data_IF_046748307432
#
_entry.id   IF_046748307432
#
_cell.length_a   1.000
_cell.length_b   1.000
_cell.length_c   1.000
_cell.angle_alpha   90.00
_cell.angle_beta   90.00
_cell.angle_gamma   90.00
#
_symmetry.space_group_name_H-M   'P 1'
#
loop_
_entity.id
_entity.type
_entity.pdbx_description
1 polymer ?
#
# COMPACT_ATOMS: atom_id res chain seq x y z
N UNK A 1 28.04 12.73 4.82
CA UNK A 1 26.50 12.35 4.27
C UNK A 1 25.97 12.25 4.88
N UNK A 2 24.90 12.79 5.37
CA UNK A 2 23.66 12.82 6.54
C UNK A 2 22.92 11.02 6.98
N UNK A 3 23.30 10.48 5.97
CA UNK A 3 23.04 8.86 6.96
C UNK A 3 21.56 8.32 6.52
N UNK A 4 20.86 9.27 5.84
CA UNK A 4 19.62 8.92 5.89
C UNK A 4 19.16 9.07 4.33
N UNK A 5 18.11 7.94 4.20
CA UNK A 5 17.60 7.56 3.21
C UNK A 5 15.91 8.44 2.93
N UNK A 6 15.64 9.37 2.35
CA UNK A 6 13.69 9.55 1.97
C UNK A 6 13.38 9.33 0.72
N UNK A 7 11.98 9.18 0.65
CA UNK A 7 11.00 9.61 -0.47
C UNK A 7 10.02 10.86 -0.50
N UNK A 8 10.96 11.26 -2.01
CA UNK A 8 9.89 12.70 -2.37
C UNK A 8 9.25 12.31 -2.96
N UNK A 9 7.99 12.76 -2.97
CA UNK A 9 6.72 12.71 -3.44
C UNK A 9 6.25 14.07 -3.86
N UNK A 10 5.73 14.63 -4.74
CA UNK A 10 5.48 16.01 -5.52
C UNK A 10 4.91 15.80 -6.97
N UNK A 11 4.30 16.96 -7.33
CA UNK A 11 3.95 17.18 -9.01
C UNK A 11 4.33 18.33 -9.40
N UNK A 12 5.17 18.40 -10.92
CA UNK A 12 5.28 19.36 -11.22
C UNK A 12 4.57 20.52 -11.23
N UNK A 13 4.93 22.18 -11.57
CA UNK A 13 4.02 23.11 -11.24
C UNK A 13 2.81 23.05 -12.65
N UNK A 14 2.89 22.40 -13.39
CA UNK A 14 2.44 21.85 -14.74
C UNK A 14 1.63 21.20 -15.07
N UNK A 15 1.75 19.73 -14.26
CA UNK A 15 1.84 18.37 -14.54
C UNK A 15 0.82 17.68 -13.28
N UNK A 16 -0.23 16.98 -13.72
CA UNK A 16 -1.39 16.17 -12.91
C UNK A 16 -0.35 15.09 -12.39
N UNK A 17 0.43 14.53 -13.01
CA UNK A 17 1.42 13.14 -12.89
C UNK A 17 2.24 13.33 -11.35
N UNK A 18 1.80 12.32 -10.27
CA UNK A 18 2.37 12.18 -9.48
C UNK A 18 3.91 11.75 -10.01
N UNK A 19 4.58 11.91 -8.74
CA UNK A 19 6.47 11.53 -8.65
C UNK A 19 6.59 11.21 -7.26
N UNK A 20 7.36 10.26 -7.44
CA UNK A 20 8.24 10.09 -6.55
C UNK A 20 9.66 9.42 -6.45
N UNK A 21 10.14 9.90 -5.50
CA UNK A 21 11.72 9.47 -5.64
C UNK A 21 12.26 9.27 -4.50
N UNK A 22 13.05 7.77 -4.55
CA UNK A 22 14.12 8.04 -3.36
C UNK A 22 15.80 8.45 -3.78
N UNK A 23 16.24 8.72 -2.48
CA UNK A 23 17.53 9.31 -2.27
C UNK A 23 18.14 8.39 -1.35
N UNK A 24 19.25 8.17 -1.54
CA UNK A 24 20.17 7.39 -0.42
C UNK A 24 21.47 7.94 -0.72
N UNK A 25 21.90 7.74 0.80
CA UNK A 25 22.87 8.78 1.46
C UNK A 25 24.50 8.63 0.41
N UNK A 26 24.69 7.86 -0.61
CA UNK A 26 25.58 7.65 -2.01
C UNK A 26 25.29 9.39 -2.50
N UNK A 27 24.22 10.02 -2.43
CA UNK A 27 23.65 10.97 -3.58
C UNK A 27 23.05 10.17 -4.65
N UNK A 28 22.81 8.76 -4.97
CA UNK A 28 22.05 8.11 -4.98
C UNK A 28 20.59 8.90 -5.72
N UNK A 29 20.05 9.23 -6.59
CA UNK A 29 17.91 9.07 -6.29
C UNK A 29 17.75 8.25 -7.69
N UNK A 30 16.42 7.73 -7.28
CA UNK A 30 15.80 6.79 -8.16
C UNK A 30 14.33 6.75 -8.62
N UNK A 31 13.91 7.22 -9.68
CA UNK A 31 12.48 7.29 -9.73
C UNK A 31 11.56 6.35 -9.34
N UNK A 32 10.62 5.96 -8.66
CA UNK A 32 9.59 4.66 -8.46
C UNK A 32 7.96 5.18 -9.02
N UNK A 33 6.98 4.22 -9.13
CA UNK A 33 5.75 4.03 -9.18
C UNK A 33 5.50 3.98 -7.55
N UNK A 34 5.76 2.69 -6.85
CA UNK A 34 5.93 2.27 -5.48
C UNK A 34 6.90 2.00 -4.79
N UNK A 35 7.20 2.43 -3.83
CA UNK A 35 8.69 1.86 -2.98
C UNK A 35 8.38 2.39 -1.33
N UNK A 36 9.27 1.90 -0.63
CA UNK A 36 9.25 1.20 0.69
C UNK A 36 10.69 0.98 1.23
N UNK A 37 10.98 1.85 2.26
CA UNK A 37 12.23 2.45 3.19
C UNK A 37 11.55 2.47 4.43
N UNK A 38 13.00 1.84 5.18
CA UNK A 38 13.14 1.75 6.83
C UNK A 38 13.43 0.07 6.84
N UNK A 39 12.63 0.04 8.48
CA UNK A 39 12.83 -1.95 9.05
C UNK A 39 11.56 -2.53 7.82
N UNK A 40 12.25 -3.75 7.62
CA UNK A 40 11.44 -4.52 7.26
C UNK A 40 10.57 -4.00 5.38
N UNK A 41 11.40 -2.91 4.91
CA UNK A 41 10.78 -2.47 3.61
C UNK A 41 11.03 -3.68 2.46
N UNK A 42 12.12 -4.78 2.11
CA UNK A 42 11.88 -5.68 1.24
C UNK A 42 10.66 -6.08 1.51
N UNK A 43 10.02 -6.87 2.26
CA UNK A 43 8.14 -7.38 2.63
C UNK A 43 7.26 -6.41 1.88
N UNK A 44 7.66 -5.15 2.36
CA UNK A 44 6.77 -3.92 1.89
C UNK A 44 7.05 -3.79 0.53
N UNK A 45 8.03 -4.40 -0.06
CA UNK A 45 8.25 -4.11 -1.92
C UNK A 45 7.82 -5.00 -2.17
N UNK A 46 8.21 -6.16 -2.19
CA UNK A 46 7.27 -7.39 -2.55
C UNK A 46 5.84 -8.06 -2.56
N UNK A 47 5.11 -6.90 -1.40
CA UNK A 47 3.34 -6.90 -1.70
C UNK A 47 3.46 -5.54 -2.40
N UNK A 48 4.12 -4.40 -2.63
CA UNK A 48 3.59 -3.31 -3.68
C UNK A 48 4.00 -3.92 -4.74
N UNK A 49 5.07 -4.72 -5.34
CA UNK A 49 5.05 -5.50 -6.75
C UNK A 49 4.10 -5.99 -7.32
N UNK A 50 2.86 -7.17 -6.45
CA UNK A 50 2.05 -7.68 -6.57
C UNK A 50 0.97 -7.01 -6.25
N UNK A 51 0.91 -5.66 -5.71
CA UNK A 51 -0.64 -5.29 -5.66
C UNK A 51 -0.96 -4.11 -6.20
N UNK A 52 0.58 -3.28 -6.59
CA UNK A 52 0.63 -2.17 -7.21
C UNK A 52 0.00 -2.18 -8.33
N UNK A 53 -1.13 -1.35 -8.97
CA UNK A 53 -1.36 -1.23 -10.68
C UNK A 53 -1.65 0.28 -11.20
N UNK A 54 -1.24 0.81 -12.42
CA UNK A 54 -1.42 1.78 -12.66
C UNK A 54 -2.95 2.12 -13.04
N UNK A 55 -3.01 3.49 -12.73
CA UNK A 55 -4.42 4.26 -13.01
C UNK A 55 -5.20 3.50 -11.30
N UNK A 56 -4.47 3.46 -10.68
CA UNK A 56 -5.49 3.24 -9.28
C UNK A 56 -6.59 4.52 -9.01
N UNK A 57 -7.56 4.60 -8.37
CA UNK A 57 -8.17 5.49 -7.64
C UNK A 57 -7.72 6.08 -6.50
N UNK A 58 -8.09 7.25 -6.22
CA UNK A 58 -7.44 7.70 -4.70
C UNK A 58 -7.80 6.50 -3.69
N UNK A 59 -9.52 6.18 -3.60
CA UNK A 59 -9.34 5.32 -2.42
C UNK A 59 -8.46 3.88 -2.63
N UNK A 60 -8.27 3.30 -3.78
CA UNK A 60 -7.52 2.49 -3.64
C UNK A 60 -6.18 2.64 -3.45
N UNK A 61 -5.77 3.47 -3.97
CA UNK A 61 -4.32 3.93 -3.52
C UNK A 61 -4.06 4.08 -1.77
N UNK A 62 -4.83 4.94 -1.62
CA UNK A 62 -4.61 5.15 0.33
C UNK A 62 -4.66 3.45 1.01
N UNK A 63 -5.71 2.70 0.26
CA UNK A 63 -6.07 0.99 1.21
C UNK A 63 -5.10 0.86 0.48
N UNK A 64 -3.86 0.68 -0.63
CA UNK A 64 -2.54 -0.07 -0.93
C UNK A 64 -1.74 0.42 0.18
N UNK A 65 -1.80 1.58 0.46
CA UNK A 65 -0.79 1.83 1.55
C UNK A 65 -1.17 1.74 2.65
N UNK A 66 -2.40 1.79 2.97
CA UNK A 66 -2.52 0.70 4.74
C UNK A 66 -2.58 -0.59 4.82
N UNK A 67 -2.94 -1.39 3.44
CA UNK A 67 -2.47 -2.59 3.33
C UNK A 67 -1.13 -3.44 3.66
N UNK A 68 0.02 -2.41 2.81
CA UNK A 68 0.98 -2.60 2.92
C UNK A 68 1.91 -2.27 4.41
N UNK A 69 1.20 -1.10 5.05
CA UNK A 69 1.87 -1.19 6.49
C UNK A 69 1.48 -2.38 7.52
N UNK A 70 0.25 -2.71 7.47
CA UNK A 70 -0.55 -3.77 8.25
C UNK A 70 0.22 -4.99 7.70
N UNK A 71 1.50 -5.26 6.97
CA UNK A 71 2.38 -6.38 6.58
C UNK A 71 3.42 -6.37 7.96
N UNK A 72 3.85 -5.05 8.26
CA UNK A 72 4.86 -5.23 9.28
C UNK A 72 3.94 -4.63 10.74
N UNK A 73 3.58 -3.73 10.71
CA UNK A 73 2.58 -3.06 12.30
C UNK A 73 1.65 -3.97 12.28
N UNK A 74 2.05 -4.56 13.30
CA UNK A 74 0.55 -5.26 14.50
C UNK A 74 0.14 -4.13 14.90
N UNK A 75 -1.47 -4.94 13.99
CA UNK A 75 -2.82 -3.80 14.44
C UNK A 75 -3.00 -3.07 15.40
N UNK A 76 -2.20 -1.87 14.93
CA UNK A 76 -2.66 -0.86 15.66
C UNK A 76 -2.67 0.58 14.48
N UNK A 77 -4.18 0.92 14.72
CA UNK A 77 -4.02 2.31 14.03
C UNK A 77 -3.23 3.71 14.43
N UNK A 78 -2.70 3.38 15.58
CA UNK A 78 -2.07 4.72 16.78
C UNK A 78 -0.67 5.11 16.25
N UNK A 79 -0.44 3.69 15.28
CA UNK A 79 1.18 3.95 14.57
C UNK A 79 1.35 3.63 13.05
N UNK A 80 -0.04 4.22 13.00
CA UNK A 80 -0.25 4.48 11.10
C UNK A 80 -0.55 5.78 10.87
N UNK A 81 0.55 6.43 9.99
CA UNK A 81 0.28 8.30 9.42
C UNK A 81 0.05 8.10 7.93
N UNK A 82 -0.95 9.09 8.21
CA UNK A 82 -0.87 8.88 6.80
C UNK A 82 -1.51 10.30 5.97
N UNK A 83 -0.25 10.99 5.16
CA UNK A 83 -0.54 12.26 4.45
C UNK A 83 -0.97 11.78 2.91
N UNK A 84 -1.87 12.85 2.34
CA UNK A 84 -1.92 12.40 1.10
C UNK A 84 -1.86 13.77 0.27
N UNK A 85 -0.96 13.84 -1.02
CA UNK A 85 -0.62 15.03 -1.56
C UNK A 85 -1.80 14.58 -2.79
N UNK A 86 -2.66 15.77 -3.07
CA UNK A 86 -3.17 15.72 -4.26
C UNK A 86 -2.66 16.61 -5.76
N UNK A 87 -3.12 16.93 -6.41
CA UNK A 87 -2.57 17.47 -7.66
C UNK A 87 -2.93 18.89 -6.98
N UNK A 88 -1.43 19.81 -7.71
CA UNK A 88 -1.63 21.40 -7.46
C UNK A 88 -1.06 21.35 -5.98
N UNK A 89 -0.15 20.23 -5.44
CA UNK A 89 0.13 20.05 -4.39
C UNK A 89 -0.04 20.74 -2.74
N UNK A 90 -1.71 19.90 -2.25
CA UNK A 90 -2.77 20.02 -1.74
C UNK A 90 -2.07 18.91 -0.79
N UNK A 91 -1.84 19.60 0.44
CA UNK A 91 -1.70 18.30 0.96
C UNK A 91 -2.81 18.24 2.32
N UNK A 92 -3.67 17.25 2.49
CA UNK A 92 -4.49 16.57 3.41
C UNK A 92 -3.67 15.79 4.43
N UNK A 93 -3.95 15.41 5.58
CA UNK A 93 -4.01 14.21 6.47
C UNK A 93 -5.04 13.28 6.77
N UNK A 94 -4.67 12.34 7.10
CA UNK A 94 -6.07 11.58 7.64
C UNK A 94 -6.00 11.65 8.86
N UNK A 95 -7.17 11.67 9.46
CA UNK A 95 -7.55 11.39 11.08
C UNK A 95 -7.17 10.26 10.99
N UNK A 96 -6.97 9.75 12.65
CA UNK A 96 -7.20 8.49 13.33
C UNK A 96 -8.71 7.55 13.17
N UNK A 97 -9.81 8.32 13.50
CA UNK A 97 -11.06 7.80 13.30
C UNK A 97 -11.24 7.31 11.38
N UNK A 98 -10.55 8.00 10.47
CA UNK A 98 -10.85 7.86 8.93
C UNK A 98 -9.88 6.74 9.19
N UNK A 99 -9.06 6.38 9.29
CA UNK A 99 -7.54 5.13 9.05
C UNK A 99 -7.92 3.79 9.92
N UNK A 100 -8.94 3.98 11.23
CA UNK A 100 -9.62 2.64 11.48
C UNK A 100 -10.84 2.39 11.42
N UNK A 101 -11.05 3.37 10.56
CA UNK A 101 -12.54 3.06 9.21
C UNK A 101 -11.67 2.01 8.14
N UNK A 102 -10.83 2.37 7.79
CA UNK A 102 -10.19 1.82 6.99
C UNK A 102 -9.43 0.73 7.13
N UNK A 103 -8.78 0.92 7.81
CA UNK A 103 -8.49 -0.47 8.50
C UNK A 103 -9.19 -1.59 8.59
N UNK A 104 -10.79 -1.40 9.24
CA UNK A 104 -12.11 -2.44 9.66
C UNK A 104 -12.26 -3.09 8.53
N UNK A 105 -12.29 -1.89 7.27
CA UNK A 105 -12.89 -2.37 5.56
C UNK A 105 -11.82 -3.55 5.41
N UNK A 106 -10.60 -3.20 5.74
CA UNK A 106 -9.97 -4.13 5.10
C UNK A 106 -9.64 -5.67 5.24
N UNK A 107 -9.63 -5.39 7.14
CA UNK A 107 -10.11 -6.28 7.56
C UNK A 107 -11.66 -7.42 7.16
N UNK A 108 -12.37 -6.85 7.03
CA UNK A 108 -13.54 -7.43 6.90
C UNK A 108 -13.61 -7.86 4.98
N UNK A 109 -12.80 -7.19 4.66
CA UNK A 109 -12.40 -7.09 2.79
C UNK A 109 -11.38 -8.72 2.75
N UNK A 110 -10.25 -8.76 3.78
CA UNK A 110 -9.54 -9.83 3.84
C UNK A 110 -10.35 -11.27 4.42
N UNK A 111 -10.96 -11.41 5.42
CA UNK A 111 -12.34 -12.25 5.76
C UNK A 111 -12.94 -12.98 3.88
N UNK A 112 -13.49 -11.72 4.18
CA UNK A 112 -14.68 -12.25 2.65
C UNK A 112 -13.80 -13.13 2.20
N UNK A 113 -12.52 -12.45 1.40
CA UNK A 113 -11.98 -12.98 0.49
C UNK A 113 -11.38 -14.34 0.65
N UNK A 114 -10.72 -14.45 2.53
CA UNK A 114 -10.78 -15.94 2.63
C UNK A 114 -11.74 -17.01 2.63
N UNK A 115 -12.89 -16.64 3.09
CA UNK A 115 -13.84 -17.21 2.86
C UNK A 115 -14.11 -17.93 1.21
N UNK A 116 -14.43 -17.10 0.54
CA UNK A 116 -14.38 -17.26 -0.94
C UNK A 116 -13.39 -17.92 -1.55
N UNK A 117 -12.30 -17.92 -1.22
CA UNK A 117 -10.95 -18.46 -1.25
C UNK A 117 -11.06 -20.15 -0.89
N UNK A 118 -11.59 -20.96 -0.02
CA UNK A 118 -11.74 -21.52 1.17
C UNK A 118 -13.02 -22.46 0.25
N UNK A 119 -13.98 -21.21 0.07
CA UNK A 119 -15.34 -22.26 -0.87
C UNK A 119 -15.04 -22.73 -2.47
N UNK A 120 -13.87 -21.90 -2.76
CA UNK A 120 -13.62 -22.44 -4.42
C UNK A 120 -12.69 -23.73 -4.09
N UNK A 121 -11.94 -23.96 -3.30
CA UNK A 121 -10.82 -24.51 -2.86
C UNK A 121 -11.73 -25.82 -2.90
N UNK A 122 -13.14 -25.83 -2.00
CA UNK A 122 -13.78 -26.90 -1.09
C UNK A 122 -14.62 -27.77 -2.16
N UNK A 123 -14.90 -26.33 -3.46
CA UNK A 123 -15.75 -27.33 -4.67
C UNK A 123 -14.59 -27.70 -5.45
N UNK A 124 -13.53 -27.28 -5.78
CA UNK A 124 -12.58 -27.79 -6.96
C UNK A 124 -12.20 -28.87 -6.24
N UNK A 125 -12.32 -29.39 -5.31
CA UNK A 125 -11.63 -30.73 -4.50
C UNK A 125 -13.27 -31.42 -4.57
N UNK A 126 -14.00 -31.40 -4.14
CA UNK A 126 -15.09 -31.96 -4.48
C UNK A 126 -15.75 -32.48 -6.11
N UNK A 127 -15.16 -31.33 -6.95
CA UNK A 127 -15.47 -31.79 -8.77
C UNK A 127 -14.09 -33.03 -8.87
N UNK A 128 -12.94 -33.04 -8.25
CA UNK A 128 -12.33 -33.53 -8.40
C UNK A 128 -12.01 -35.28 -7.87
N UNK A 129 -12.91 -35.25 -6.45
CA UNK A 129 -13.17 -36.34 -6.02
C UNK A 129 -14.51 -37.28 -6.76
N UNK A 130 -15.40 -36.49 -7.35
CA UNK A 130 -16.47 -36.78 -8.42
C UNK A 130 -16.42 -37.79 -9.74
N UNK A 131 -15.10 -37.54 -10.18
CA UNK A 131 -14.40 -37.62 -11.33
C UNK A 131 -13.59 -38.52 -11.35
N UNK A 132 -13.10 -39.12 -10.40
CA UNK A 132 -12.01 -40.55 -9.83
C UNK A 132 -13.15 -41.40 -9.34
#
# INVERSE_FOLDING_TARGET
>A
PFGISTLIIGFDLHDSRPRLYQTEPSGIYSAWKANAIGRSSKTVCEFLEKDHKDGMTHEESIKLTVKSLLKVVQTCAKNIEISVMESYGQVTHLELPEIKTIIAEIEREKEAEAERRQSRLAATAAGQAAMA
#
